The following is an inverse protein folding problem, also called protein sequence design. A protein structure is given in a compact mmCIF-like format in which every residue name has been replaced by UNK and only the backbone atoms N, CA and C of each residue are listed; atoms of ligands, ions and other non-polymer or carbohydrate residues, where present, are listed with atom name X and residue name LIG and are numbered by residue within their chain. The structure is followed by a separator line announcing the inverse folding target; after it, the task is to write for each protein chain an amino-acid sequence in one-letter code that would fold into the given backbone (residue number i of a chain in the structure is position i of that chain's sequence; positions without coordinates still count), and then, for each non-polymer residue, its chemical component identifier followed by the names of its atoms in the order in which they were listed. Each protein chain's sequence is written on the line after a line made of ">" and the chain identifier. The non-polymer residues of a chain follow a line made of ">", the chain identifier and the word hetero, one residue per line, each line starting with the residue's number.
data_IF_971430215163
#
_entry.id   IF_971430215163
#
_cell.length_a   1.000
_cell.length_b   1.000
_cell.length_c   1.000
_cell.angle_alpha   90.00
_cell.angle_beta   90.00
_cell.angle_gamma   90.00
#
_symmetry.space_group_name_H-M   'P 1'
#
loop_
_entity.id
_entity.type
_entity.pdbx_description
1 polymer ?
#
# COMPACT_ATOMS: atom_id res chain seq x y z
N UNK A 1 3.57 11.82 -4.75
CA UNK A 1 3.16 10.66 -4.69
C UNK A 1 3.28 9.61 -5.82
N UNK A 2 3.15 8.18 -5.02
CA UNK A 2 3.54 7.01 -6.10
C UNK A 2 2.30 6.06 -6.38
N UNK A 3 2.46 5.42 -7.70
CA UNK A 3 1.63 4.53 -7.65
C UNK A 3 1.97 3.14 -7.87
N UNK A 4 0.95 2.26 -7.62
CA UNK A 4 1.57 1.04 -7.68
C UNK A 4 -0.08 -0.21 -7.56
N UNK A 5 0.78 -1.22 -7.40
CA UNK A 5 -0.84 -2.42 -7.36
C UNK A 5 0.06 -3.33 -6.06
N UNK A 6 -1.33 -3.40 -5.35
CA UNK A 6 -1.19 -4.79 -4.36
C UNK A 6 -0.43 -5.79 -4.67
N UNK A 7 0.30 -5.90 -4.30
CA UNK A 7 1.13 -7.53 -3.94
C UNK A 7 0.40 -8.90 -3.51
N UNK A 8 -0.10 -8.18 -2.44
CA UNK A 8 -0.40 -9.15 -1.50
C UNK A 8 -0.97 -8.09 -0.11
N UNK A 9 -1.98 -8.42 0.63
CA UNK A 9 -2.72 -8.07 1.85
C UNK A 9 -3.16 -9.05 2.53
N UNK A 10 -2.97 -8.75 4.28
CA UNK A 10 -3.59 -10.22 4.65
C UNK A 10 -4.40 -9.36 5.95
N UNK A 11 -6.04 -9.30 5.47
CA UNK A 11 -6.69 -8.35 6.29
C UNK A 11 -6.61 -8.79 7.96
N UNK A 12 -6.21 -9.83 8.44
CA UNK A 12 -6.32 -10.74 9.76
C UNK A 12 -5.51 -9.57 10.06
N UNK A 13 -4.20 -9.60 9.77
CA UNK A 13 -3.08 -9.13 10.22
C UNK A 13 -2.96 -7.70 9.86
N UNK A 14 -3.30 -7.20 9.08
CA UNK A 14 -3.64 -5.60 9.05
C UNK A 14 -1.93 -5.12 7.92
N UNK A 15 -1.59 -5.98 7.47
CA UNK A 15 -0.69 -5.18 6.77
C UNK A 15 -0.54 -6.09 5.14
N UNK A 16 0.74 -5.47 4.38
CA UNK A 16 0.37 -6.38 2.85
C UNK A 16 1.68 -5.30 2.36
N UNK A 17 2.16 -5.90 0.91
CA UNK A 17 3.10 -5.06 0.42
C UNK A 17 2.52 -4.50 -0.99
N UNK A 18 2.89 -3.63 -1.53
CA UNK A 18 2.65 -2.65 -2.89
C UNK A 18 3.97 -2.62 -3.37
N UNK A 19 3.62 -3.16 -4.69
CA UNK A 19 4.61 -3.38 -5.81
C UNK A 19 4.33 -2.17 -6.65
N UNK A 20 5.91 -1.55 -6.97
CA UNK A 20 6.05 0.02 -7.01
C UNK A 20 5.82 0.02 -8.92
N UNK A 21 5.01 0.67 -9.46
CA UNK A 21 4.96 0.63 -10.92
C UNK A 21 6.53 1.30 -11.23
N UNK A 22 7.03 1.98 -10.69
CA UNK A 22 8.71 2.47 -11.62
C UNK A 22 10.03 1.31 -11.35
N UNK A 23 9.34 0.18 -10.64
CA UNK A 23 9.89 -0.98 -10.43
C UNK A 23 11.40 -1.13 -9.47
N UNK A 24 10.68 -0.19 -8.51
CA UNK A 24 11.32 -0.28 -7.12
C UNK A 24 11.21 -1.47 -6.25
N UNK A 25 11.61 -1.40 -5.10
CA UNK A 25 11.08 -1.98 -3.85
C UNK A 25 9.95 -1.91 -3.69
N UNK A 26 9.04 -3.42 -3.14
CA UNK A 26 7.95 -3.23 -2.92
C UNK A 26 8.27 -2.30 -1.05
N UNK A 27 6.89 -1.86 -0.92
CA UNK A 27 6.22 -1.21 0.03
C UNK A 27 5.30 -1.32 0.62
N UNK A 28 6.03 -1.69 2.19
CA UNK A 28 4.99 -1.79 2.99
C UNK A 28 3.59 -1.72 3.55
N UNK A 29 2.72 -1.86 3.53
CA UNK A 29 1.29 -1.37 4.07
C UNK A 29 0.78 -1.74 5.14
N UNK A 30 0.07 -0.65 6.02
CA UNK A 30 -0.28 -0.96 7.22
C UNK A 30 -1.55 -0.73 7.19
N UNK A 31 -2.73 -1.55 7.60
CA UNK A 31 -4.32 -0.76 7.34
C UNK A 31 -4.72 0.55 7.58
N UNK A 32 -4.14 1.02 8.64
CA UNK A 32 -3.74 2.11 9.36
C UNK A 32 -3.46 3.40 7.85
N UNK A 33 -2.74 3.08 7.36
CA UNK A 33 -2.30 3.90 6.22
C UNK A 33 -3.27 3.75 5.12
N UNK A 34 -4.02 3.53 5.30
CA UNK A 34 -5.18 2.79 4.23
C UNK A 34 -6.14 4.33 4.39
N UNK A 35 -6.31 5.35 3.21
CA UNK A 35 -7.16 5.91 3.39
C UNK A 35 -8.51 5.99 2.51
N UNK A 36 -9.02 4.89 3.03
CA UNK A 36 -10.75 5.24 2.47
C UNK A 36 -11.77 4.59 3.31
N UNK A 37 -12.92 4.99 2.95
CA UNK A 37 -14.10 5.27 4.21
C UNK A 37 -14.63 3.85 3.86
N UNK A 38 -14.62 3.14 5.19
CA UNK A 38 -15.38 2.00 5.54
C UNK A 38 -13.99 0.81 5.18
N UNK A 39 -14.19 -0.03 4.06
CA UNK A 39 -13.16 -1.05 4.19
C UNK A 39 -11.46 -0.46 4.67
N UNK A 40 -10.80 -0.73 5.50
CA UNK A 40 -9.46 -0.50 5.41
C UNK A 40 -8.80 -2.21 4.55
N UNK A 41 -8.86 -2.54 3.72
CA UNK A 41 -8.51 -4.04 3.17
C UNK A 41 -8.52 -3.85 1.68
N UNK A 42 -7.47 -3.74 1.20
CA UNK A 42 -6.81 -4.19 -0.46
C UNK A 42 -6.69 -5.63 -1.13
N UNK A 43 -7.25 -5.41 -1.89
CA UNK A 43 -7.68 -6.40 -3.01
C UNK A 43 -6.02 -6.84 -3.82
N UNK A 44 -5.19 -8.12 -4.04
CA UNK A 44 -4.38 -8.52 -4.64
C UNK A 44 -4.50 -7.96 -5.83
N UNK A 45 -3.70 -7.58 -6.46
CA UNK A 45 -3.69 -6.61 -8.46
C UNK A 45 -4.02 -5.62 -8.08
N UNK A 46 -5.29 -5.07 -6.79
CA UNK A 46 -5.53 -3.75 -6.87
C UNK A 46 -4.45 -2.39 -7.52
N UNK A 47 -4.46 -1.64 -7.83
CA UNK A 47 -3.86 0.01 -8.36
C UNK A 47 -3.90 0.39 -7.65
N UNK A 48 -3.31 1.65 -6.70
CA UNK A 48 -3.20 2.11 -5.69
C UNK A 48 -2.62 3.56 -5.84
N UNK A 49 -2.21 4.44 -5.10
CA UNK A 49 -1.73 5.64 -5.30
C UNK A 49 -1.27 5.67 -3.55
N UNK A 50 -0.26 6.57 -3.30
CA UNK A 50 0.24 6.37 -2.17
C UNK A 50 1.25 7.33 -1.83
N UNK A 51 1.98 7.43 -0.86
CA UNK A 51 3.16 8.25 -0.70
C UNK A 51 3.94 7.37 0.22
N UNK A 52 5.44 7.51 -0.43
CA UNK A 52 6.32 6.65 0.44
C UNK A 52 6.98 7.81 1.43
N UNK A 53 6.85 6.82 2.82
CA UNK A 53 7.93 7.28 4.14
C UNK A 53 9.02 6.11 4.09
N UNK A 54 10.18 6.84 4.43
CA UNK A 54 11.36 5.81 4.69
C UNK A 54 10.86 6.04 6.18
N UNK A 55 11.54 4.72 6.88
CA UNK A 55 11.37 4.40 8.02
C UNK A 55 12.90 3.03 8.13
N UNK A 56 12.78 3.03 9.73
CA UNK A 56 13.80 2.18 10.06
C UNK A 56 13.97 1.31 8.97
N UNK A 57 12.55 0.20 9.27
CA UNK A 57 12.67 -0.72 8.39
C UNK A 57 12.71 -1.25 6.88
N UNK A 58 12.77 0.13 6.19
CA UNK A 58 12.54 0.62 5.00
C UNK A 58 11.80 1.04 4.38
N UNK A 59 11.04 1.49 3.34
CA UNK A 59 10.19 2.01 3.03
C UNK A 59 8.79 1.55 2.52
N UNK A 60 7.99 2.71 3.48
CA UNK A 60 6.63 2.58 4.08
C UNK A 60 5.47 3.31 3.23
N UNK A 61 4.47 2.79 3.02
CA UNK A 61 3.40 3.51 2.38
C UNK A 61 2.02 4.78 3.27
N UNK A 62 2.00 5.47 3.07
CA UNK A 62 1.30 5.98 4.10
C UNK A 62 -0.06 6.92 2.85
N UNK A 63 -1.14 7.03 3.02
CA UNK A 63 -2.13 8.02 2.68
C UNK A 63 -2.69 6.71 1.52
N UNK A 64 -2.80 5.78 1.50
CA UNK A 64 -2.87 4.93 0.06
C UNK A 64 -4.33 5.09 0.05
N UNK A 65 -4.42 5.19 -1.35
CA UNK A 65 -6.10 5.07 -2.12
C UNK A 65 -6.02 4.11 -2.94
N UNK A 66 -7.34 3.70 -3.43
CA UNK A 66 -7.53 2.83 -4.42
C UNK A 66 -7.46 3.76 -5.51
N UNK A 67 -7.18 3.43 -6.98
CA UNK A 67 -7.22 4.08 -8.15
C UNK A 67 -8.32 3.24 -9.04
N UNK A 68 -9.53 4.21 -9.39
CA UNK A 68 -10.57 3.60 -9.86
C UNK A 68 -10.18 3.63 -11.67
#
# INVERSE_FOLDING_TARGET
>A
MATGKVKWFNDQKGFGFIQRDDGGKDVFVHHTAINASGFRTLAEGQAVTFDIVEDAKGPKAQNVQPVQ
#
